data_IF_308064607361
#
_entry.id   IF_308064607361
#
_cell.length_a   1.000
_cell.length_b   1.000
_cell.length_c   1.000
_cell.angle_alpha   90.00
_cell.angle_beta   90.00
_cell.angle_gamma   90.00
#
_symmetry.space_group_name_H-M   'P 1'
#
loop_
_entity.id
_entity.type
_entity.pdbx_description
1 polymer ?
#
# COMPACT_ATOMS: atom_id res chain seq x y z
N UNK A 1 -4.63 19.52 0.53
CA UNK A 1 -4.08 18.89 -0.27
C UNK A 1 -5.13 17.61 -1.00
N UNK A 2 -4.62 16.97 -1.98
CA UNK A 2 -5.53 15.97 -2.62
C UNK A 2 -4.81 14.87 -2.52
N UNK A 3 -5.04 13.57 -2.08
CA UNK A 3 -4.29 12.14 -2.24
C UNK A 3 -5.45 11.71 -3.30
N UNK A 4 -5.17 10.61 -4.65
CA UNK A 4 -5.65 9.89 -5.19
C UNK A 4 -4.86 8.85 -5.06
N UNK A 5 -5.45 7.85 -5.29
CA UNK A 5 -5.38 6.24 -5.67
C UNK A 5 -6.18 5.03 -6.05
N UNK A 6 -5.82 4.20 -6.94
CA UNK A 6 -6.26 3.75 -7.94
C UNK A 6 -6.14 2.29 -7.49
N UNK A 7 -6.93 1.44 -7.19
CA UNK A 7 -7.14 0.05 -6.89
C UNK A 7 -8.72 -0.41 -7.57
N UNK A 8 -8.03 -2.31 -7.59
CA UNK A 8 -9.18 -2.74 -8.23
C UNK A 8 -9.66 -3.69 -7.06
N UNK A 9 -10.89 -3.60 -7.15
CA UNK A 9 -11.87 -4.21 -5.70
C UNK A 9 -11.96 -5.34 -6.29
N UNK A 10 -13.03 -6.65 -5.10
CA UNK A 10 -13.26 -8.11 -5.37
C UNK A 10 -13.88 -8.37 -6.76
N UNK A 11 -14.67 -7.58 -7.12
CA UNK A 11 -15.68 -7.85 -8.76
C UNK A 11 -14.74 -7.37 -9.97
N UNK A 12 -13.47 -6.92 -9.82
CA UNK A 12 -12.55 -6.68 -10.48
C UNK A 12 -12.84 -5.28 -11.27
N UNK A 13 -13.50 -4.62 -10.73
CA UNK A 13 -13.61 -2.83 -10.48
C UNK A 13 -12.27 -1.96 -10.51
N UNK A 14 -11.67 -1.15 -11.29
CA UNK A 14 -11.30 -0.48 -11.77
C UNK A 14 -11.43 1.04 -10.60
N UNK A 15 -11.13 1.12 -9.69
CA UNK A 15 -11.88 2.24 -9.35
C UNK A 15 -10.67 3.07 -8.53
N UNK A 16 -11.34 4.99 -8.50
CA UNK A 16 -10.39 5.80 -8.41
C UNK A 16 -10.73 6.52 -7.06
N UNK A 17 -9.89 6.58 -6.43
CA UNK A 17 -10.72 7.39 -4.90
C UNK A 17 -9.77 8.46 -4.73
N UNK A 18 -10.69 9.48 -4.00
CA UNK A 18 -9.84 10.67 -3.72
C UNK A 18 -10.41 11.27 -2.65
N UNK A 19 -9.26 11.62 -1.80
CA UNK A 19 -9.36 12.26 -0.88
C UNK A 19 -8.40 13.40 -0.19
N UNK A 20 -9.50 14.37 0.52
CA UNK A 20 -9.24 15.51 0.78
C UNK A 20 -8.51 15.62 2.12
N UNK A 21 -7.02 16.39 2.06
CA UNK A 21 -6.48 16.43 3.49
C UNK A 21 -6.57 18.23 3.73
N UNK A 22 -6.79 18.56 4.79
CA UNK A 22 -7.42 20.07 5.29
C UNK A 22 -5.57 20.34 5.77
N UNK A 23 -5.68 21.51 6.14
CA UNK A 23 -4.16 22.19 6.40
C UNK A 23 -4.19 21.65 8.73
N UNK A 24 -5.39 21.39 8.63
CA UNK A 24 -5.59 21.11 10.02
C UNK A 24 -5.38 19.26 10.22
N UNK A 25 -5.19 18.89 8.70
CA UNK A 25 -4.58 17.47 8.69
C UNK A 25 -5.75 16.31 9.12
N UNK A 26 -6.94 17.15 9.19
CA UNK A 26 -7.84 16.35 8.99
C UNK A 26 -8.39 15.71 7.35
N UNK A 27 -8.84 14.28 7.18
CA UNK A 27 -8.93 13.56 6.29
C UNK A 27 -10.86 13.69 5.80
N UNK A 28 -11.31 13.69 4.18
CA UNK A 28 -12.39 14.00 3.94
C UNK A 28 -12.49 13.45 3.33
N UNK A 29 -13.15 12.24 3.04
CA UNK A 29 -13.47 11.51 1.44
C UNK A 29 -14.31 12.24 0.50
N UNK A 30 -13.26 12.28 -0.28
CA UNK A 30 -14.37 12.97 -1.88
C UNK A 30 -15.16 12.35 -2.39
N UNK A 31 -14.76 10.71 -2.54
CA UNK A 31 -15.20 9.96 -3.46
C UNK A 31 -14.53 8.55 -3.92
N UNK A 32 -15.20 8.29 -4.71
CA UNK A 32 -14.25 7.13 -5.71
C UNK A 32 -15.61 6.69 -6.90
N UNK A 33 -14.60 6.98 -7.89
CA UNK A 33 -15.15 6.65 -9.20
C UNK A 33 -15.00 5.18 -9.72
N UNK A 34 -16.04 4.80 -10.25
CA UNK A 34 -15.34 4.07 -11.51
C UNK A 34 -15.16 4.23 -12.39
N UNK A 35 -13.96 3.66 -13.06
CA UNK A 35 -12.71 4.03 -14.11
C UNK A 35 -12.63 2.72 -14.49
N UNK A 36 -13.30 1.48 -15.08
CA UNK A 36 -13.32 0.19 -15.51
C UNK A 36 -13.45 0.34 -17.04
N UNK A 37 -13.85 1.50 -17.23
CA UNK A 37 -14.21 1.76 -18.65
C UNK A 37 -13.12 2.33 -19.32
N UNK A 38 -12.36 2.56 -18.46
CA UNK A 38 -11.33 3.94 -18.77
C UNK A 38 -9.85 3.15 -19.17
N UNK A 39 -9.24 2.97 -20.26
CA UNK A 39 -7.71 2.39 -20.63
C UNK A 39 -6.72 3.60 -19.26
N UNK A 40 -5.91 2.84 -18.40
CA UNK A 40 -4.95 3.34 -17.75
C UNK A 40 -3.97 4.17 -18.69
N UNK A 41 -4.54 5.21 -18.82
CA UNK A 41 -3.31 6.50 -20.24
C UNK A 41 -3.20 7.89 -19.22
N UNK A 42 -2.05 8.72 -19.35
CA UNK A 42 -2.10 9.46 -18.69
C UNK A 42 -2.64 10.62 -19.53
N UNK A 43 -3.30 11.11 -20.48
CA UNK A 43 -4.13 11.68 -20.54
C UNK A 43 -5.73 11.35 -19.67
N UNK A 44 -6.14 10.14 -19.60
CA UNK A 44 -7.18 10.25 -18.43
C UNK A 44 -6.80 10.62 -17.57
N UNK A 45 -5.93 10.30 -16.74
CA UNK A 45 -5.21 10.62 -15.41
C UNK A 45 -5.08 12.41 -15.40
N UNK A 46 -4.91 12.58 -16.23
CA UNK A 46 -4.63 14.26 -16.21
C UNK A 46 -6.21 14.73 -16.19
N UNK A 47 -6.95 14.41 -17.02
CA UNK A 47 -8.44 14.27 -16.81
C UNK A 47 -9.49 14.89 -15.60
N UNK A 48 -8.98 13.13 -15.20
CA UNK A 48 -9.26 13.58 -13.67
C UNK A 48 -9.16 14.18 -12.78
N UNK A 49 -7.52 14.65 -12.94
CA UNK A 49 -7.55 15.58 -11.85
C UNK A 49 -8.10 17.44 -12.06
N UNK A 50 -8.14 17.17 -13.77
CA UNK A 50 -8.79 18.77 -13.95
C UNK A 50 -9.99 18.39 -13.37
N UNK A 51 -10.93 17.20 -13.98
CA UNK A 51 -12.38 17.33 -13.26
C UNK A 51 -12.12 17.73 -11.54
N UNK A 52 -11.73 17.15 -10.75
CA UNK A 52 -11.33 17.39 -9.86
C UNK A 52 -11.08 18.75 -9.15
N UNK A 53 -10.11 19.45 -9.93
CA UNK A 53 -9.97 20.61 -9.55
C UNK A 53 -11.26 21.86 -9.83
N UNK A 54 -11.80 20.90 -10.84
CA UNK A 54 -13.01 22.46 -11.41
C UNK A 54 -13.97 21.98 -10.26
N UNK A 55 -14.78 20.70 -10.03
CA UNK A 55 -15.49 20.45 -9.03
C UNK A 55 -14.99 21.24 -7.45
N UNK A 56 -13.67 20.97 -7.28
CA UNK A 56 -13.37 21.55 -5.82
C UNK A 56 -13.57 23.10 -5.94
N UNK A 57 -12.75 23.85 -6.86
CA UNK A 57 -13.30 25.28 -7.09
C UNK A 57 -15.07 25.47 -6.62
N UNK A 58 -15.90 24.67 -7.91
CA UNK A 58 -17.28 24.85 -7.76
C UNK A 58 -17.73 24.91 -6.16
N UNK A 59 -17.39 24.00 -5.54
CA UNK A 59 -17.21 24.54 -4.01
C UNK A 59 -16.53 25.46 -3.09
N UNK A 60 -15.75 26.16 -3.43
CA UNK A 60 -14.99 27.47 -2.92
C UNK A 60 -13.84 26.65 -2.04
N UNK A 61 -13.15 25.50 -2.79
CA UNK A 61 -12.03 24.76 -1.98
C UNK A 61 -10.44 25.07 -2.88
N UNK A 62 -9.42 25.92 -1.89
CA UNK A 62 -8.61 25.50 -2.60
C UNK A 62 -7.64 24.49 -2.42
N UNK A 63 -7.43 24.08 -3.62
CA UNK A 63 -6.32 22.85 -3.55
C UNK A 63 -4.98 23.51 -4.24
N UNK A 64 -3.92 23.30 -3.42
CA UNK A 64 -2.03 23.43 -3.18
C UNK A 64 -1.50 22.39 -3.92
N UNK A 65 -1.83 21.07 -3.04
CA UNK A 65 -1.14 20.00 -3.78
C UNK A 65 -1.89 18.79 -3.78
N UNK A 66 -1.36 18.20 -5.21
CA UNK A 66 -1.71 17.07 -5.38
C UNK A 66 -0.64 15.44 -4.78
N UNK A 67 -0.82 14.33 -4.89
CA UNK A 67 -0.41 13.44 -4.49
C UNK A 67 -1.26 12.02 -5.10
N UNK A 68 -0.51 11.47 -5.59
CA UNK A 68 -0.70 10.25 -6.47
C UNK A 68 0.29 9.06 -6.65
N UNK A 69 -0.04 7.82 -6.82
CA UNK A 69 0.64 6.92 -6.83
C UNK A 69 1.51 6.85 -8.09
N UNK A 70 2.91 6.28 -8.07
CA UNK A 70 3.89 6.19 -8.78
C UNK A 70 3.73 5.48 -10.11
N UNK A 71 2.72 4.93 -10.28
CA UNK A 71 2.75 4.18 -11.64
C UNK A 71 2.67 5.16 -12.59
N UNK A 72 3.34 4.49 -13.71
CA UNK A 72 4.19 5.24 -15.26
C UNK A 72 3.22 6.37 -15.66
N UNK A 73 1.85 5.85 -15.78
CA UNK A 73 0.99 7.07 -16.03
C UNK A 73 0.33 7.98 -15.41
N UNK A 74 0.93 7.78 -14.01
CA UNK A 74 0.16 8.84 -13.04
C UNK A 74 1.86 9.84 -12.70
N UNK A 75 2.94 9.15 -12.45
CA UNK A 75 4.23 9.69 -12.94
C UNK A 75 4.48 10.55 -13.41
N UNK A 76 3.81 10.42 -15.07
CA UNK A 76 3.87 10.89 -16.36
C UNK A 76 2.92 12.12 -15.93
N UNK A 77 1.79 11.91 -16.20
CA UNK A 77 0.64 12.90 -15.73
C UNK A 77 1.27 13.97 -14.70
N UNK A 78 1.77 13.46 -13.55
CA UNK A 78 2.57 14.87 -12.35
C UNK A 78 3.28 15.81 -13.52
N UNK A 79 4.05 14.85 -13.99
CA UNK A 79 5.07 15.98 -14.76
C UNK A 79 4.49 16.79 -15.98
N UNK A 80 3.89 16.28 -16.17
CA UNK A 80 2.50 17.63 -17.44
C UNK A 80 2.44 18.59 -16.31
N UNK A 81 1.45 18.15 -15.60
CA UNK A 81 0.62 19.02 -14.68
C UNK A 81 1.58 19.86 -13.77
N UNK A 82 2.84 19.95 -13.51
CA UNK A 82 3.57 20.63 -12.42
C UNK A 82 4.01 21.56 -13.90
N UNK A 83 4.09 21.69 -14.77
CA UNK A 83 4.55 22.53 -16.15
C UNK A 83 3.09 23.69 -15.93
N UNK A 84 2.46 22.68 -16.29
CA UNK A 84 0.69 23.56 -16.92
C UNK A 84 0.30 24.17 -15.47
N UNK A 85 0.15 23.63 -14.34
CA UNK A 85 0.14 24.78 -12.78
C UNK A 85 1.01 24.48 -11.96
N UNK A 86 2.28 25.68 -12.05
CA UNK A 86 3.07 26.22 -11.22
C UNK A 86 3.34 26.45 -10.49
N UNK A 87 1.65 26.91 -10.28
CA UNK A 87 1.11 27.53 -8.64
C UNK A 87 0.86 26.39 -7.65
N UNK A 88 0.64 25.07 -8.62
CA UNK A 88 0.44 23.58 -7.68
C UNK A 88 1.41 22.67 -7.44
N UNK A 89 1.90 22.25 -6.10
CA UNK A 89 2.75 21.23 -6.33
C UNK A 89 2.30 19.58 -6.62
N UNK A 90 2.95 18.57 -7.08
CA UNK A 90 2.47 17.65 -7.61
C UNK A 90 3.55 16.75 -7.02
N UNK A 91 3.12 15.61 -6.07
CA UNK A 91 3.83 14.62 -5.55
C UNK A 91 3.63 13.44 -5.44
N UNK A 92 4.79 12.44 -5.45
CA UNK A 92 4.37 10.96 -5.60
C UNK A 92 4.06 10.37 -3.96
N UNK A 93 3.40 9.55 -4.22
CA UNK A 93 2.83 8.99 -2.93
C UNK A 93 4.18 8.47 -2.45
N UNK A 94 3.98 9.01 -1.04
CA UNK A 94 5.24 8.73 0.11
C UNK A 94 5.01 6.99 0.21
N UNK A 95 4.27 6.52 0.81
CA UNK A 95 3.95 5.06 1.07
C UNK A 95 4.16 4.27 -0.42
N UNK A 96 4.17 4.46 -1.03
CA UNK A 96 4.64 3.76 -2.70
C UNK A 96 6.30 3.63 -2.80
N UNK A 97 6.32 5.33 -2.45
CA UNK A 97 8.45 5.62 -2.52
C UNK A 97 8.71 4.56 -1.61
N UNK A 98 8.44 4.57 -0.54
CA UNK A 98 8.98 3.79 0.59
C UNK A 98 8.80 2.12 -0.03
N UNK A 99 7.85 1.87 -0.51
CA UNK A 99 7.58 0.35 -0.97
C UNK A 99 8.85 0.04 -1.70
N UNK A 100 8.72 1.23 -2.71
CA UNK A 100 10.17 0.70 -3.31
C UNK A 100 11.83 0.72 -3.04
N UNK A 101 11.76 1.65 -2.25
CA UNK A 101 13.15 1.62 -1.31
C UNK A 101 13.50 0.23 -0.41
N UNK A 102 12.39 0.08 -0.05
CA UNK A 102 12.47 -2.15 0.39
C UNK A 102 12.01 -2.69 -0.23
N UNK A 103 12.06 -2.79 -1.40
CA UNK A 103 11.89 -3.71 -2.46
C UNK A 103 13.69 -3.73 -3.20
N UNK A 104 13.97 -2.71 -3.60
CA UNK A 104 15.41 -2.49 -3.91
C UNK A 104 17.04 -3.13 -2.76
N UNK A 105 16.21 -2.45 -1.22
CA UNK A 105 17.46 -3.19 -0.52
C UNK A 105 16.59 -4.66 -0.24
N UNK A 106 15.83 -4.91 -0.61
CA UNK A 106 15.77 -6.43 -0.53
C UNK A 106 16.80 -7.21 -1.93
N UNK A 107 16.60 -6.37 -2.75
CA UNK A 107 17.05 -7.08 -4.17
C UNK A 107 18.72 -7.16 -4.10
N UNK A 108 18.93 -6.17 -3.66
CA UNK A 108 20.93 -5.68 -3.03
C UNK A 108 21.31 -6.81 -2.29
N UNK A 109 20.71 -7.54 -1.62
CA UNK A 109 21.16 -8.10 -0.63
C UNK A 109 20.54 -10.01 -1.02
N UNK A 110 21.71 -10.80 -1.21
CA UNK A 110 21.14 -12.52 -1.33
C UNK A 110 20.82 -12.59 -0.15
N UNK A 111 21.17 -11.85 1.12
CA UNK A 111 21.10 -12.45 2.36
C UNK A 111 19.83 -12.15 2.90
N UNK A 112 19.20 -10.49 2.72
CA UNK A 112 17.43 -10.24 2.99
C UNK A 112 16.71 -10.88 1.60
N UNK A 113 17.16 -11.29 0.93
CA UNK A 113 16.17 -11.97 -0.42
C UNK A 113 15.82 -13.93 0.24
N UNK A 114 17.00 -14.31 0.52
CA UNK A 114 16.85 -15.75 1.58
C UNK A 114 16.24 -15.52 2.63
N UNK A 115 16.30 -14.58 3.72
CA UNK A 115 15.70 -14.45 5.01
C UNK A 115 14.45 -14.37 4.30
N UNK A 116 13.80 -13.47 3.81
CA UNK A 116 12.30 -13.09 3.44
C UNK A 116 11.96 -14.53 2.70
N UNK A 117 12.77 -15.00 1.84
CA UNK A 117 11.91 -16.19 1.08
C UNK A 117 12.08 -17.31 2.14
N UNK A 118 12.50 -17.76 3.11
CA UNK A 118 12.21 -18.54 4.06
C UNK A 118 11.12 -18.05 5.31
N UNK A 119 11.18 -16.82 5.10
CA UNK A 119 10.26 -16.44 6.57
C UNK A 119 8.66 -16.37 5.72
N UNK A 120 8.81 -16.34 4.65
CA UNK A 120 7.09 -16.49 3.74
C UNK A 120 6.81 -17.64 3.47
N UNK A 121 7.79 -18.81 3.58
CA UNK A 121 7.54 -20.23 3.34
C UNK A 121 6.73 -20.86 4.54
N UNK A 122 7.57 -20.10 5.52
CA UNK A 122 7.11 -20.60 6.96
C UNK A 122 5.68 -20.26 7.30
N UNK A 123 5.69 -18.78 6.98
CA UNK A 123 4.30 -18.60 7.12
C UNK A 123 2.91 -19.52 6.42
N UNK A 124 3.20 -19.56 5.06
CA UNK A 124 2.87 -20.51 4.37
C UNK A 124 2.05 -21.47 4.82
N UNK A 125 3.25 -22.32 4.94
CA UNK A 125 3.45 -23.89 5.70
C UNK A 125 2.00 -24.15 6.55
N UNK A 126 2.11 -23.17 8.05
CA UNK A 126 1.24 -22.64 8.51
C UNK A 126 -0.24 -22.41 8.18
N UNK A 127 -0.72 -21.74 7.02
CA UNK A 127 -1.86 -21.32 6.96
C UNK A 127 -2.13 -22.49 5.57
N UNK A 128 -1.44 -23.11 5.32
CA UNK A 128 -1.96 -23.97 4.51
C UNK A 128 -2.34 -25.48 5.23
N UNK A 129 -2.19 -25.18 6.16
CA UNK A 129 -2.37 -26.59 7.58
C UNK A 129 -3.31 -25.95 8.85
N UNK A 130 -4.43 -26.56 9.15
CA UNK A 130 -5.60 -25.65 9.89
C UNK A 130 -4.83 -26.54 11.39
N UNK A 131 -4.41 -28.03 11.13
CA UNK A 131 -3.66 -28.49 12.06
C UNK A 131 -2.34 -28.50 12.48
N UNK A 132 -1.64 -27.99 11.64
CA UNK A 132 -0.15 -27.52 11.96
C UNK A 132 -0.64 -26.18 12.52
N UNK A 133 -1.23 -25.54 12.07
CA UNK A 133 -1.50 -23.71 12.57
C UNK A 133 -1.96 -23.91 14.17
N UNK A 134 -2.98 -25.26 14.46
CA UNK A 134 -3.93 -25.99 15.63
C UNK A 134 -2.55 -26.19 16.58
N UNK A 135 -1.77 -26.68 16.21
CA UNK A 135 -0.62 -27.06 17.18
C UNK A 135 0.20 -25.89 17.47
N UNK A 136 0.60 -24.91 16.62
CA UNK A 136 1.25 -23.63 16.81
C UNK A 136 0.67 -22.41 17.65
N UNK A 137 -0.52 -22.68 18.10
CA UNK A 137 -1.58 -22.02 18.78
C UNK A 137 -1.57 -22.68 20.14
N UNK A 138 -1.66 -23.81 20.44
CA UNK A 138 -1.48 -24.43 21.65
C UNK A 138 -0.24 -24.29 22.09
N UNK A 139 1.26 -24.58 21.58
CA UNK A 139 2.42 -24.20 22.03
C UNK A 139 2.22 -22.62 22.49
N UNK A 140 2.27 -21.82 21.43
CA UNK A 140 1.56 -20.35 21.95
C UNK A 140 1.12 -19.99 22.79
N UNK A 141 0.06 -20.59 23.60
CA UNK A 141 -0.36 -20.31 24.66
C UNK A 141 0.13 -21.40 25.93
N UNK A 142 0.78 -22.39 25.44
CA UNK A 142 0.98 -22.19 26.58
C UNK A 142 2.60 -21.79 27.12
N UNK A 143 3.37 -21.11 26.38
CA UNK A 143 4.40 -20.34 26.45
C UNK A 143 4.12 -18.62 26.76
N UNK A 144 2.95 -18.48 26.06
CA UNK A 144 3.08 -17.26 25.93
C UNK A 144 1.05 -16.33 26.47
N UNK A 145 0.43 -17.06 27.12
CA UNK A 145 -0.39 -17.12 27.53
C UNK A 145 -1.65 -16.74 26.21
N UNK A 146 -1.05 -16.46 25.24
CA UNK A 146 -2.16 -15.76 23.83
C UNK A 146 -1.47 -17.04 22.68
N UNK A 147 -2.51 -16.48 21.50
CA UNK A 147 -2.21 -16.63 20.29
C UNK A 147 -1.67 -15.72 19.36
N UNK A 148 -0.71 -15.44 18.84
CA UNK A 148 0.06 -14.85 18.30
C UNK A 148 -0.21 -14.96 16.76
N UNK A 149 -0.71 -14.14 15.58
CA UNK A 149 -1.65 -14.73 14.32
C UNK A 149 0.08 -13.99 13.63
N UNK A 150 0.11 -15.54 12.38
CA UNK A 150 1.19 -15.11 11.89
C UNK A 150 0.75 -14.42 10.18
N UNK A 151 1.25 -13.14 10.48
CA UNK A 151 0.82 -12.81 9.52
C UNK A 151 1.71 -12.88 8.03
N UNK A 152 0.47 -12.95 6.93
CA UNK A 152 1.40 -12.93 5.69
C UNK A 152 1.75 -11.89 4.96
N UNK A 153 2.95 -11.61 4.31
CA UNK A 153 3.49 -10.44 3.37
C UNK A 153 2.40 -10.73 2.26
N UNK A 154 1.25 -9.87 2.36
CA UNK A 154 0.53 -9.47 0.95
C UNK A 154 1.43 -8.76 -0.05
N UNK A 155 1.48 -9.48 -1.31
CA UNK A 155 2.56 -8.36 -2.37
C UNK A 155 2.43 -6.95 -2.61
N UNK A 156 1.76 -6.05 -1.50
CA UNK A 156 1.24 -4.76 -1.69
C UNK A 156 2.09 -3.52 -0.94
N UNK A 157 2.76 -4.19 0.34
CA UNK A 157 3.04 -3.29 0.94
C UNK A 157 4.35 -3.45 2.35
N UNK A 158 5.54 -2.34 2.01
CA UNK A 158 6.53 -2.12 2.90
C UNK A 158 6.23 -3.41 4.72
N UNK A 159 5.48 -2.69 4.98
CA UNK A 159 4.64 -2.97 6.18
C UNK A 159 3.71 -4.40 6.28
N UNK A 160 3.87 -4.84 5.15
CA UNK A 160 3.68 -6.68 4.77
C UNK A 160 4.89 -6.96 5.50
N UNK A 161 5.86 -6.73 4.64
CA UNK A 161 7.19 -7.69 5.08
C UNK A 161 7.78 -7.35 6.62
N UNK A 162 7.38 -6.06 6.82
CA UNK A 162 7.65 -5.39 8.76
C UNK A 162 7.16 -6.25 9.99
N UNK A 163 5.71 -6.75 9.46
CA UNK A 163 4.53 -7.37 10.06
C UNK A 163 4.75 -9.02 9.87
N UNK A 164 5.07 -9.53 8.73
CA UNK A 164 5.62 -10.62 8.47
C UNK A 164 6.98 -11.25 9.31
N UNK A 165 7.88 -10.50 9.45
CA UNK A 165 8.86 -10.98 10.05
C UNK A 165 8.80 -10.76 11.93
N UNK A 166 8.41 -9.99 12.05
CA UNK A 166 7.36 -9.59 13.52
C UNK A 166 6.57 -10.58 13.88
N UNK A 167 6.04 -11.16 13.28
CA UNK A 167 4.98 -12.02 14.12
C UNK A 167 5.69 -13.55 13.89
N UNK A 168 6.64 -13.65 12.95
CA UNK A 168 7.51 -15.00 13.19
C UNK A 168 8.62 -14.44 14.72
N UNK A 169 9.25 -13.76 15.06
CA UNK A 169 10.00 -13.01 15.93
C UNK A 169 9.48 -13.39 17.06
N UNK A 170 7.77 -12.72 17.11
CA UNK A 170 6.90 -12.91 18.97
C UNK A 170 6.84 -14.38 18.45
N UNK A 171 6.78 -15.20 18.18
CA UNK A 171 6.59 -16.35 17.89
C UNK A 171 7.54 -17.72 18.00
N UNK A 172 9.08 -17.15 18.15
CA UNK A 172 10.31 -17.90 18.13
C UNK A 172 10.24 -19.01 18.99
N UNK A 173 10.15 -18.93 19.87
CA UNK A 173 9.88 -19.82 21.18
C UNK A 173 9.25 -21.00 21.17
N UNK A 174 8.23 -20.98 20.66
CA UNK A 174 6.55 -21.66 20.08
C UNK A 174 7.27 -22.34 18.87
N UNK A 175 7.91 -21.61 17.88
CA UNK A 175 8.36 -22.41 16.43
C UNK A 175 9.53 -23.23 16.61
N UNK A 176 9.99 -23.53 17.87
CA UNK A 176 11.36 -24.38 18.10
C UNK A 176 12.22 -24.19 17.30
N UNK A 177 12.12 -23.13 16.83
CA UNK A 177 13.45 -22.53 15.74
C UNK A 177 14.55 -22.07 16.58
N UNK A 178 15.79 -22.33 16.13
CA UNK A 178 17.16 -21.77 16.20
C UNK A 178 17.61 -20.99 15.57
N UNK A 179 17.59 -19.81 15.10
CA UNK A 179 18.15 -18.80 14.18
C UNK A 179 19.24 -18.65 14.58
#
# INVERSE_FOLDING_TARGET
>A
MIACDGWMNIKQEHLFGVVFITSTGEMLIWGAKDISDERSKTKNVINHIKNIMVEAKNENIKINCFVTDSAGEYAAARKIMQVEYPNKVFLPCMAHQMNLIVEEIFKESDVYQRTSTKAVKIISYFHSSAYFTGLLRNEQKSLYDKTIALIASGETWWNSYYFCFHSILKTEAALKVNF
#
